data_IF_468526164293
#
_entry.id   IF_468526164293
#
_cell.length_a   1.000
_cell.length_b   1.000
_cell.length_c   1.000
_cell.angle_alpha   90.00
_cell.angle_beta   90.00
_cell.angle_gamma   90.00
#
_symmetry.space_group_name_H-M   'P 1'
#
loop_
_entity.id
_entity.type
_entity.pdbx_description
1 polymer ?
#
# COMPACT_ATOMS: atom_id res chain seq x y z
N UNK A 1 -4.62 -52.09 -41.47
CA UNK A 1 -5.53 -51.28 -41.14
C UNK A 1 -5.50 -50.02 -39.98
N UNK A 2 -6.16 -49.02 -39.38
CA UNK A 2 -5.81 -48.48 -38.39
C UNK A 2 -6.75 -48.32 -37.16
N UNK A 3 -6.67 -48.09 -36.18
CA UNK A 3 -7.61 -47.56 -35.35
C UNK A 3 -6.83 -46.95 -34.43
N UNK A 4 -6.65 -45.34 -34.29
CA UNK A 4 -5.78 -44.24 -33.25
C UNK A 4 -6.56 -44.10 -32.41
N UNK A 5 -5.42 -44.34 -31.50
CA UNK A 5 -5.75 -43.79 -29.84
C UNK A 5 -5.89 -42.12 -29.85
N UNK A 6 -7.40 -42.41 -29.42
CA UNK A 6 -7.97 -40.60 -29.50
C UNK A 6 -8.51 -40.24 -28.42
N UNK A 7 -8.49 -39.32 -27.91
CA UNK A 7 -9.65 -38.11 -27.07
C UNK A 7 -9.86 -38.52 -25.78
N UNK A 8 -9.35 -38.30 -24.59
CA UNK A 8 -8.54 -36.75 -24.28
C UNK A 8 -9.62 -36.86 -22.80
N UNK A 9 -9.24 -36.48 -21.70
CA UNK A 9 -9.45 -35.41 -20.92
C UNK A 9 -10.93 -35.03 -20.43
N UNK A 10 -11.11 -35.77 -19.51
CA UNK A 10 -12.07 -35.28 -18.01
C UNK A 10 -12.05 -33.56 -18.26
N UNK A 11 -12.67 -32.47 -18.65
CA UNK A 11 -12.73 -31.37 -18.20
C UNK A 11 -13.85 -31.07 -16.77
N UNK A 12 -13.51 -31.56 -15.40
CA UNK A 12 -14.56 -31.72 -14.37
C UNK A 12 -14.37 -29.62 -14.63
N UNK A 13 -15.56 -29.54 -14.80
CA UNK A 13 -15.98 -27.90 -14.71
C UNK A 13 -16.04 -27.97 -13.49
N UNK A 14 -14.91 -27.44 -13.06
CA UNK A 14 -15.11 -27.11 -10.93
C UNK A 14 -15.55 -25.62 -11.45
N UNK A 15 -16.97 -25.08 -11.49
CA UNK A 15 -17.93 -24.56 -10.86
C UNK A 15 -17.13 -24.75 -9.55
N UNK A 16 -16.07 -23.86 -9.07
CA UNK A 16 -16.13 -23.50 -7.19
C UNK A 16 -16.23 -22.25 -7.37
N UNK A 17 -16.79 -22.07 -6.32
CA UNK A 17 -17.97 -20.70 -6.46
C UNK A 17 -17.24 -19.53 -6.53
N UNK A 18 -17.71 -18.14 -7.13
CA UNK A 18 -16.81 -16.87 -6.74
C UNK A 18 -17.91 -16.59 -5.45
N UNK A 19 -16.90 -17.12 -4.58
CA UNK A 19 -17.59 -16.53 -2.84
C UNK A 19 -16.84 -15.39 -2.99
N UNK A 20 -17.56 -14.06 -3.35
CA UNK A 20 -16.79 -12.90 -2.50
C UNK A 20 -16.84 -12.71 -1.45
N UNK A 21 -15.14 -12.80 -1.08
CA UNK A 21 -15.06 -12.71 0.35
C UNK A 21 -13.68 -12.77 -0.25
N UNK A 22 -13.40 -11.15 0.28
CA UNK A 22 -11.76 -10.71 0.50
C UNK A 22 -11.36 -11.34 1.62
N UNK A 23 -10.40 -11.83 1.80
CA UNK A 23 -9.01 -12.29 2.23
C UNK A 23 -9.17 -11.18 3.38
N UNK A 24 -9.39 -11.43 5.09
CA UNK A 24 -9.53 -10.18 5.73
C UNK A 24 -7.37 -9.81 5.61
N UNK A 25 -6.93 -8.78 5.72
CA UNK A 25 -5.59 -8.42 5.82
C UNK A 25 -4.96 -8.23 7.00
N UNK A 26 -5.89 -8.55 8.32
CA UNK A 26 -5.26 -8.75 9.88
C UNK A 26 -4.64 -9.97 10.10
N UNK A 27 -5.33 -10.83 9.89
CA UNK A 27 -5.37 -12.37 9.86
C UNK A 27 -4.13 -13.03 8.98
N UNK A 28 -3.44 -12.32 8.29
CA UNK A 28 -2.21 -13.30 7.10
C UNK A 28 -1.14 -12.74 7.83
N UNK A 29 -0.39 -14.00 8.39
CA UNK A 29 0.71 -14.40 8.28
C UNK A 29 1.61 -13.76 7.44
N UNK A 30 2.83 -12.91 7.47
CA UNK A 30 4.11 -12.30 6.73
C UNK A 30 5.29 -11.70 7.57
N UNK A 31 6.45 -11.92 6.72
CA UNK A 31 7.36 -11.71 7.32
C UNK A 31 7.31 -10.12 7.25
N UNK A 32 7.65 -9.42 8.91
CA UNK A 32 7.65 -7.35 9.00
C UNK A 32 9.00 -7.45 7.90
N UNK A 33 8.53 -6.20 7.58
CA UNK A 33 9.50 -5.50 6.42
C UNK A 33 10.67 -4.21 7.09
N UNK A 34 11.43 -3.98 6.73
CA UNK A 34 12.37 -2.96 7.40
C UNK A 34 11.77 -1.71 7.96
N UNK A 35 10.43 -1.70 7.00
CA UNK A 35 10.12 0.10 7.31
C UNK A 35 9.37 -0.28 8.42
N UNK A 36 8.64 -1.43 8.84
CA UNK A 36 7.89 -1.41 9.86
C UNK A 36 8.96 -1.45 11.39
N UNK A 37 9.92 -1.47 11.12
CA UNK A 37 11.00 -1.25 12.22
C UNK A 37 11.41 0.12 12.58
N UNK A 38 10.96 1.19 11.94
CA UNK A 38 12.04 2.87 11.83
C UNK A 38 10.99 3.25 12.89
N UNK A 39 12.42 4.04 13.47
CA UNK A 39 11.86 5.24 14.52
C UNK A 39 11.15 6.24 14.43
N UNK A 40 10.32 6.26 13.46
CA UNK A 40 10.08 8.03 13.36
C UNK A 40 10.47 9.24 14.06
N UNK A 41 10.12 9.11 15.45
CA UNK A 41 10.43 10.06 16.50
C UNK A 41 11.55 10.57 16.31
N UNK A 42 12.70 9.84 15.91
CA UNK A 42 14.28 10.48 16.49
C UNK A 42 14.75 10.58 14.72
N UNK A 43 13.97 10.89 13.77
CA UNK A 43 14.10 11.08 12.78
C UNK A 43 13.88 12.59 12.49
N UNK A 44 14.92 13.25 11.54
CA UNK A 44 14.60 14.77 11.22
C UNK A 44 13.83 14.79 10.14
N UNK A 45 13.23 16.31 10.20
CA UNK A 45 12.12 16.73 8.81
C UNK A 45 12.37 15.51 7.45
N UNK A 46 13.95 15.89 7.12
CA UNK A 46 14.20 15.09 5.92
C UNK A 46 14.08 14.24 5.98
N UNK A 47 14.73 13.02 6.70
CA UNK A 47 14.76 11.99 6.92
C UNK A 47 13.55 11.60 6.93
N UNK A 48 12.45 12.15 7.48
CA UNK A 48 11.04 11.61 7.62
C UNK A 48 10.44 11.32 6.16
N UNK A 49 11.17 12.98 5.39
CA UNK A 49 10.19 12.97 4.00
C UNK A 49 10.98 11.95 2.97
N UNK A 50 12.17 11.45 3.17
CA UNK A 50 12.64 10.32 2.49
C UNK A 50 12.25 9.02 3.21
N UNK A 51 11.66 8.77 4.42
CA UNK A 51 11.23 7.56 4.64
C UNK A 51 9.56 7.52 3.65
N UNK A 52 9.29 8.42 3.77
CA UNK A 52 7.70 8.41 3.14
C UNK A 52 8.15 8.29 1.67
N UNK A 53 9.28 8.55 1.08
CA UNK A 53 9.50 8.09 -0.22
C UNK A 53 9.72 6.91 -0.73
N UNK A 54 10.13 6.11 0.12
CA UNK A 54 10.62 5.17 0.92
C UNK A 54 9.49 4.10 1.01
N UNK A 55 8.25 4.51 1.67
CA UNK A 55 7.02 3.94 1.61
C UNK A 55 6.31 4.03 0.11
N UNK A 56 6.46 4.82 -0.53
CA UNK A 56 5.71 4.81 -1.57
C UNK A 56 6.09 4.08 -2.63
N UNK A 57 7.98 3.94 -2.48
CA UNK A 57 8.29 3.28 -3.41
C UNK A 57 7.49 1.24 -2.80
N UNK A 58 7.41 1.19 -2.11
CA UNK A 58 7.00 -0.06 -0.94
C UNK A 58 5.83 -0.11 -1.67
N UNK A 59 4.85 0.67 -1.39
CA UNK A 59 3.31 0.73 -2.26
C UNK A 59 3.64 0.36 -3.78
N UNK A 60 4.94 0.99 -4.67
CA UNK A 60 4.21 0.73 -5.88
C UNK A 60 4.65 -0.93 -6.20
N UNK A 61 5.92 -1.55 -5.24
CA UNK A 61 6.13 -3.24 -5.46
C UNK A 61 4.79 -4.13 -4.52
N UNK A 62 3.85 -3.52 -3.61
CA UNK A 62 2.78 -4.00 -3.29
C UNK A 62 1.74 -4.20 -4.33
N UNK A 63 1.76 -3.19 -4.99
CA UNK A 63 0.77 -3.13 -5.97
C UNK A 63 1.11 -3.85 -7.04
N UNK A 64 2.41 -3.73 -7.73
CA UNK A 64 2.48 -4.75 -8.55
C UNK A 64 2.57 -6.08 -8.53
N UNK A 65 2.93 -6.46 -7.22
CA UNK A 65 2.61 -7.92 -6.76
C UNK A 65 1.74 -8.14 -6.08
N UNK A 66 0.61 -7.17 -6.14
CA UNK A 66 -0.95 -7.65 -5.42
C UNK A 66 -0.89 -8.16 -4.40
N UNK A 67 0.33 -7.52 -3.39
CA UNK A 67 0.23 -7.64 -2.25
C UNK A 67 -0.42 -6.77 -1.00
N UNK A 68 -2.26 -7.40 -1.06
CA UNK A 68 -3.01 -6.39 -0.82
C UNK A 68 -2.78 -6.62 1.12
N UNK A 69 -2.17 -7.54 1.59
CA UNK A 69 -1.69 -7.23 3.20
C UNK A 69 -0.57 -6.39 3.55
N UNK A 70 0.22 -5.80 2.88
CA UNK A 70 1.14 -4.78 2.45
C UNK A 70 0.38 -3.88 2.74
N UNK A 71 -0.80 -3.15 2.31
CA UNK A 71 -1.39 -2.34 2.00
C UNK A 71 -1.57 -1.87 3.87
N UNK A 72 -2.30 -2.76 4.25
CA UNK A 72 -2.54 -2.27 5.91
C UNK A 72 -1.00 -1.66 6.63
N UNK A 73 0.09 -2.33 6.32
CA UNK A 73 1.15 -2.17 6.96
C UNK A 73 1.84 -0.90 6.93
N UNK A 74 1.39 -0.07 5.22
CA UNK A 74 1.75 0.45 4.80
C UNK A 74 1.09 1.74 5.48
N UNK A 75 -0.22 2.08 5.33
CA UNK A 75 -1.16 2.39 6.13
C UNK A 75 -0.47 3.17 7.01
N UNK A 76 0.13 2.08 8.33
CA UNK A 76 -0.04 1.98 9.36
C UNK A 76 1.79 2.94 9.28
N UNK A 77 2.22 2.22 8.82
CA UNK A 77 3.74 3.13 8.53
C UNK A 77 3.72 4.45 8.06
N UNK A 78 2.64 4.70 7.05
CA UNK A 78 2.50 6.15 6.91
C UNK A 78 1.92 7.01 7.63
N UNK A 79 0.79 6.45 8.57
CA UNK A 79 0.20 7.44 9.53
C UNK A 79 0.92 7.34 11.01
N UNK A 80 2.05 7.03 11.11
CA UNK A 80 3.56 7.31 12.37
C UNK A 80 4.03 8.13 11.87
N UNK A 81 4.99 8.07 10.02
CA UNK A 81 5.56 9.24 9.50
C UNK A 81 4.56 10.69 9.60
N UNK A 82 3.66 10.55 9.18
CA UNK A 82 2.75 11.57 8.84
C UNK A 82 2.48 12.77 9.87
N UNK A 83 2.40 11.78 11.17
CA UNK A 83 1.39 12.16 12.63
C UNK A 83 2.98 12.99 13.03
N UNK A 84 4.64 12.58 13.16
CA UNK A 84 5.67 12.74 13.27
C UNK A 84 6.00 14.19 12.80
N UNK A 85 5.70 14.09 11.46
CA UNK A 85 6.29 15.28 10.48
C UNK A 85 5.08 16.17 10.81
N UNK A 86 4.02 16.39 10.88
CA UNK A 86 3.07 16.90 11.34
C UNK A 86 3.38 17.88 12.75
N UNK A 87 3.87 16.83 13.37
CA UNK A 87 4.44 16.93 15.18
C UNK A 87 5.61 18.27 15.34
N UNK A 88 6.21 17.99 13.85
CA UNK A 88 7.60 19.19 13.64
C UNK A 88 7.66 20.38 13.10
N UNK A 89 6.01 20.40 12.24
CA UNK A 89 6.34 21.87 11.49
C UNK A 89 5.36 23.05 12.21
N UNK A 90 6.13 24.06 11.99
CA UNK A 90 4.81 25.14 12.46
C UNK A 90 3.68 25.26 12.11
N UNK A 91 2.52 25.71 13.24
CA UNK A 91 1.45 25.92 12.96
C UNK A 91 0.88 26.09 11.34
N UNK A 92 0.21 24.88 10.96
CA UNK A 92 -0.28 25.91 9.55
C UNK A 92 0.45 25.40 8.25
N UNK A 93 1.50 25.43 8.53
CA UNK A 93 2.78 25.20 7.40
C UNK A 93 2.28 23.35 6.90
N UNK A 94 2.13 23.22 5.05
CA UNK A 94 1.54 22.25 4.67
C UNK A 94 0.59 21.42 5.78
N UNK A 95 -0.37 21.75 6.40
CA UNK A 95 -1.63 20.63 7.04
C UNK A 95 -2.15 20.16 6.06
N UNK A 96 -2.98 20.80 4.83
CA UNK A 96 -3.68 20.79 3.98
C UNK A 96 -2.83 19.90 2.67
N UNK A 97 -1.91 19.58 2.64
CA UNK A 97 -1.11 18.39 2.20
C UNK A 97 -1.04 17.21 3.27
N UNK A 98 -0.20 17.22 4.15
CA UNK A 98 -0.50 16.43 5.14
C UNK A 98 -1.72 15.55 5.38
N UNK A 99 -2.65 16.24 6.03
CA UNK A 99 -4.23 15.69 6.06
C UNK A 99 -4.69 14.88 4.83
N UNK A 100 -4.19 15.75 3.78
CA UNK A 100 -4.71 14.74 2.42
C UNK A 100 -4.03 13.16 2.04
N UNK A 101 -2.37 13.60 2.55
CA UNK A 101 -1.73 12.47 2.62
C UNK A 101 -2.53 11.02 3.47
N UNK A 102 -2.86 11.53 4.66
CA UNK A 102 -3.32 10.68 6.09
C UNK A 102 -4.81 9.88 5.35
N UNK A 103 -5.45 11.17 4.54
CA UNK A 103 -6.50 10.19 3.78
C UNK A 103 -6.43 9.40 2.83
N UNK A 104 -5.14 9.52 1.88
CA UNK A 104 -4.57 8.36 0.91
C UNK A 104 -3.91 7.51 1.74
N UNK A 105 -3.46 7.08 3.10
CA UNK A 105 -3.28 5.91 3.93
C UNK A 105 -4.45 4.95 3.96
N UNK A 106 -6.00 5.83 4.95
CA UNK A 106 -6.59 5.11 4.68
C UNK A 106 -7.52 4.63 3.37
N UNK A 107 -7.24 5.59 2.21
CA UNK A 107 -7.52 4.57 1.08
C UNK A 107 -6.79 3.37 0.92
N UNK A 108 -5.70 3.51 0.96
CA UNK A 108 -4.75 2.34 0.76
C UNK A 108 -5.04 1.29 1.58
N UNK A 109 -5.37 1.32 2.83
CA UNK A 109 -5.96 0.34 3.59
C UNK A 109 -7.15 -0.46 3.09
N UNK A 110 -8.25 0.62 2.35
CA UNK A 110 -9.35 0.36 1.72
C UNK A 110 -8.95 -0.70 0.58
N UNK A 111 -8.14 -0.32 -0.17
CA UNK A 111 -8.10 -0.86 -0.91
C UNK A 111 -7.15 -2.39 -1.32
N UNK A 112 -6.38 -2.30 0.38
CA UNK A 112 -5.57 -3.95 0.41
C UNK A 112 -7.11 -4.66 0.76
N UNK A 113 -7.98 -3.87 1.72
CA UNK A 113 -8.96 -5.08 2.56
C UNK A 113 -9.89 -5.37 1.45
N UNK A 114 -10.49 -4.68 0.32
CA UNK A 114 -11.27 -4.47 -0.90
C UNK A 114 -10.18 -5.60 -2.26
N UNK A 115 -8.95 -5.60 -1.98
CA UNK A 115 -8.36 -6.74 -2.79
C UNK A 115 -8.49 -5.48 -3.83
N UNK A 116 -8.35 -4.93 -4.08
CA UNK A 116 -8.70 -3.53 -5.56
C UNK A 116 -7.67 -3.14 -5.81
N UNK A 117 -6.68 -4.10 -6.99
CA UNK A 117 -5.67 -3.18 -7.89
C UNK A 117 -6.34 -1.87 -8.35
N UNK A 118 -6.67 -1.42 -9.41
CA UNK A 118 -7.17 -0.37 -10.11
C UNK A 118 -6.87 0.58 -8.98
N UNK A 119 -7.52 0.38 -7.80
CA UNK A 119 -7.81 1.44 -6.88
C UNK A 119 -6.33 2.06 -6.34
N UNK A 120 -5.71 0.78 -5.59
CA UNK A 120 -4.22 0.42 -5.41
C UNK A 120 -3.42 1.69 -6.46
N UNK A 121 -3.00 1.17 -7.58
CA UNK A 121 -2.58 1.80 -8.77
C UNK A 121 -2.68 3.36 -9.06
N UNK A 122 -3.84 3.36 -8.90
CA UNK A 122 -4.32 4.85 -8.71
C UNK A 122 -3.80 6.13 -7.59
N UNK A 123 -3.84 5.13 -6.31
CA UNK A 123 -3.53 5.39 -4.86
C UNK A 123 -1.99 5.62 -4.69
N UNK A 124 -1.17 4.60 -5.54
CA UNK A 124 0.47 4.93 -5.19
C UNK A 124 0.74 6.04 -6.16
N UNK A 125 0.21 6.21 -7.22
CA UNK A 125 0.63 7.24 -8.12
C UNK A 125 0.67 8.82 -7.16
N UNK A 126 -0.98 8.99 -6.77
CA UNK A 126 -1.57 9.88 -5.83
C UNK A 126 -0.13 10.16 -4.58
N UNK A 127 0.10 9.16 -4.20
CA UNK A 127 0.80 9.47 -2.90
C UNK A 127 1.90 9.37 -3.28
N UNK A 128 2.88 9.10 -4.16
CA UNK A 128 4.13 9.79 -4.49
C UNK A 128 4.04 11.13 -4.74
N UNK A 129 3.15 11.60 -6.07
CA UNK A 129 3.03 12.99 -6.43
C UNK A 129 2.79 13.99 -4.93
N UNK A 130 1.79 13.02 -3.82
CA UNK A 130 1.53 14.44 -2.86
C UNK A 130 2.59 14.17 -1.67
N UNK A 131 3.74 13.13 -1.54
CA UNK A 131 4.58 13.26 -0.92
C UNK A 131 5.69 13.86 -1.50
N UNK A 132 5.88 14.04 -3.04
CA UNK A 132 6.77 15.40 -3.52
C UNK A 132 6.52 16.64 -3.37
N UNK A 133 4.86 16.68 -3.69
CA UNK A 133 4.60 18.26 -3.52
C UNK A 133 5.17 18.37 -2.28
N UNK A 134 4.46 17.89 -0.55
CA UNK A 134 5.09 18.01 0.70
C UNK A 134 6.82 17.98 0.71
N UNK A 135 7.54 17.71 0.54
CA UNK A 135 8.80 17.57 0.22
C UNK A 135 9.25 19.30 -0.87
N UNK A 136 8.46 19.81 -1.46
CA UNK A 136 8.86 20.82 -2.32
C UNK A 136 8.01 22.05 -1.59
N UNK A 137 7.24 21.59 -0.54
CA UNK A 137 6.87 22.80 0.19
C UNK A 137 7.59 22.97 1.40
N UNK A 138 8.13 22.14 2.16
CA UNK A 138 9.48 21.83 2.97
C UNK A 138 10.57 22.46 2.59
N UNK A 139 11.21 22.30 1.84
CA UNK A 139 12.47 22.51 1.07
C UNK A 139 12.51 24.07 0.81
#
# INVERSE_FOLDING_TARGET
MKYYYSLAICILFFLSGCGGGGMDIHDVDRDPKPYESVQVKQLSTDALLNHLLALADEMTTATADGAYVEMHHLEIALTKALIEIESKLPDGSSRSTIDTLKILAVRIHEAGHNQNGPMAKKLEKTLREKILQLKGELT
#
